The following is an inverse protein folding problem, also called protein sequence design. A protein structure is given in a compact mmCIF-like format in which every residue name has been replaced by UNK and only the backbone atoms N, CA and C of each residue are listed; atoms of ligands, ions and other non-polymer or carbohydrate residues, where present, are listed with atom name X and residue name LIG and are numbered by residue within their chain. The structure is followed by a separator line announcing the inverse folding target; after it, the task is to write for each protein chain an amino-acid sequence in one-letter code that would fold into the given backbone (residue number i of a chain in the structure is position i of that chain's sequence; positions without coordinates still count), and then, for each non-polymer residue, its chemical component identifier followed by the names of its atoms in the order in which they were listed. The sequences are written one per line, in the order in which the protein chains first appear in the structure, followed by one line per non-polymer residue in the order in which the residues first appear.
data_IF_936298117536
#
_entry.id   IF_936298117536
#
_cell.length_a   1.000
_cell.length_b   1.000
_cell.length_c   1.000
_cell.angle_alpha   90.00
_cell.angle_beta   90.00
_cell.angle_gamma   90.00
#
_symmetry.space_group_name_H-M   'P 1'
#
loop_
_entity.id
_entity.type
_entity.pdbx_description
1 polymer ?
#
# COMPACT_ATOMS: atom_id res chain seq x y z
N UNK A 1 6.38 -0.21 19.64
CA UNK A 1 6.50 1.23 19.98
C UNK A 1 7.11 1.84 21.55
N UNK A 2 6.86 0.94 22.87
CA UNK A 2 7.80 1.01 24.00
C UNK A 2 8.99 1.42 24.07
N UNK A 3 9.52 0.56 22.86
CA UNK A 3 11.00 0.46 22.99
C UNK A 3 11.96 1.69 21.95
N UNK A 4 11.10 2.77 21.66
CA UNK A 4 11.71 3.88 21.01
C UNK A 4 11.93 5.07 21.85
N UNK A 5 13.25 5.61 22.20
CA UNK A 5 12.90 7.01 22.84
C UNK A 5 13.25 8.39 21.66
N UNK A 6 11.95 8.82 21.60
CA UNK A 6 12.10 10.40 20.90
C UNK A 6 13.33 11.30 21.53
N UNK A 7 14.07 11.21 20.75
CA UNK A 7 15.32 12.58 21.48
C UNK A 7 15.68 13.75 20.70
N UNK A 8 15.33 14.61 20.96
CA UNK A 8 15.24 16.09 19.82
C UNK A 8 16.78 15.83 19.57
N UNK A 9 17.34 16.54 18.10
CA UNK A 9 18.47 16.50 17.35
C UNK A 9 19.64 17.19 18.34
N UNK A 10 19.05 18.44 18.77
CA UNK A 10 19.99 19.11 19.18
C UNK A 10 20.76 18.65 20.62
N UNK A 11 20.03 17.40 21.60
CA UNK A 11 20.34 16.28 22.48
C UNK A 11 21.27 14.85 21.85
N UNK A 12 21.12 15.11 20.96
CA UNK A 12 21.60 14.01 20.06
C UNK A 12 23.13 13.65 20.07
N UNK A 13 24.19 12.55 20.95
CA UNK A 13 25.79 12.97 21.10
C UNK A 13 26.30 12.84 19.84
N UNK A 14 27.02 14.13 19.49
CA UNK A 14 27.68 13.61 18.64
C UNK A 14 28.71 12.40 19.03
N UNK A 15 28.63 11.32 17.97
CA UNK A 15 29.68 10.50 17.72
C UNK A 15 28.91 9.12 18.28
N UNK A 16 27.58 9.01 18.78
CA UNK A 16 26.59 7.69 18.85
C UNK A 16 25.93 6.71 18.32
N UNK A 17 26.45 7.55 16.66
CA UNK A 17 26.28 6.60 15.83
C UNK A 17 26.27 7.36 14.25
N UNK A 18 27.40 6.69 13.96
CA UNK A 18 27.95 6.75 12.32
C UNK A 18 26.14 6.42 12.04
N UNK A 19 25.34 7.22 10.98
CA UNK A 19 24.69 6.09 10.06
C UNK A 19 25.09 5.86 9.60
N UNK A 20 24.24 4.31 9.64
CA UNK A 20 25.34 3.40 8.60
C UNK A 20 25.52 4.22 7.13
N UNK A 21 26.62 4.21 6.44
CA UNK A 21 26.68 4.66 5.14
C UNK A 21 25.88 3.71 4.69
N UNK A 22 24.64 3.96 3.66
CA UNK A 22 23.56 3.54 2.79
C UNK A 22 24.85 3.21 1.37
N UNK A 23 24.84 2.10 1.13
CA UNK A 23 25.49 1.86 0.00
C UNK A 23 24.33 1.72 -1.25
N UNK A 24 24.45 2.88 -1.94
CA UNK A 24 23.30 2.85 -3.37
C UNK A 24 24.11 1.76 -4.29
N UNK A 25 22.90 0.96 -4.65
CA UNK A 25 22.91 -0.51 -5.96
C UNK A 25 22.58 0.73 -7.22
N UNK A 26 22.73 0.57 -7.75
CA UNK A 26 22.02 0.94 -9.30
C UNK A 26 20.98 -0.24 -9.47
N UNK A 27 21.52 -1.12 -8.85
CA UNK A 27 20.66 -2.45 -9.38
C UNK A 27 18.96 -2.25 -8.41
N UNK A 28 18.88 -1.47 -7.75
CA UNK A 28 17.88 -1.25 -6.60
C UNK A 28 16.85 -0.10 -7.02
N UNK A 29 17.68 1.07 -8.49
CA UNK A 29 17.00 1.89 -8.82
C UNK A 29 16.00 1.49 -9.38
N UNK A 30 14.67 1.26 -8.84
CA UNK A 30 13.43 1.03 -9.80
C UNK A 30 12.49 1.58 -9.25
N UNK A 31 11.02 1.87 -9.78
CA UNK A 31 10.16 2.02 -9.53
C UNK A 31 9.39 0.97 -8.67
N UNK A 32 9.21 0.31 -7.56
CA UNK A 32 9.15 -0.75 -6.69
C UNK A 32 7.60 -1.73 -7.31
N UNK A 33 6.37 -0.59 -7.12
CA UNK A 33 5.01 -0.84 -7.84
C UNK A 33 5.04 -0.98 -9.47
N UNK A 34 6.07 -0.67 -10.20
CA UNK A 34 5.82 -1.03 -11.56
C UNK A 34 7.12 -2.53 -11.91
N UNK A 35 7.51 -2.72 -10.75
CA UNK A 35 8.92 -3.79 -11.02
C UNK A 35 7.53 -5.00 -10.94
N UNK A 36 6.92 -4.76 -9.72
CA UNK A 36 5.88 -5.58 -9.30
C UNK A 36 4.84 -6.05 -10.42
N UNK A 37 4.33 -4.89 -10.43
CA UNK A 37 3.34 -4.99 -11.72
C UNK A 37 3.80 -5.81 -13.41
N UNK A 38 4.99 -5.59 -13.44
CA UNK A 38 5.63 -6.37 -14.42
C UNK A 38 6.27 -7.89 -14.14
N UNK A 39 6.30 -8.29 -13.31
CA UNK A 39 6.33 -9.77 -12.50
C UNK A 39 5.54 -11.03 -13.50
N UNK A 40 6.21 -12.28 -13.81
CA UNK A 40 5.32 -12.87 -14.44
C UNK A 40 4.80 -13.88 -13.02
N UNK A 41 3.85 -14.16 -13.67
CA UNK A 41 2.70 -15.00 -12.29
C UNK A 41 4.10 -15.82 -11.36
N UNK A 42 4.50 -16.90 -12.26
CA UNK A 42 5.65 -17.68 -11.41
C UNK A 42 6.63 -16.49 -10.25
N UNK A 43 6.90 -15.86 -10.92
CA UNK A 43 7.71 -14.44 -10.25
C UNK A 43 7.44 -14.32 -9.17
N UNK A 44 6.39 -13.59 -8.89
CA UNK A 44 4.91 -12.68 -8.28
C UNK A 44 5.26 -13.73 -7.45
N UNK A 45 4.51 -15.15 -7.38
CA UNK A 45 4.13 -15.89 -6.54
C UNK A 45 5.21 -16.90 -5.48
N UNK A 46 6.11 -17.22 -6.25
CA UNK A 46 7.44 -17.97 -5.78
C UNK A 46 7.87 -16.44 -4.30
N UNK A 47 7.96 -15.21 -5.20
CA UNK A 47 8.74 -14.45 -4.05
C UNK A 47 7.65 -14.16 -2.82
N UNK A 48 6.14 -14.38 -3.42
CA UNK A 48 5.19 -14.16 -1.90
C UNK A 48 5.72 -15.46 -1.72
N UNK A 49 5.53 -16.36 -1.62
CA UNK A 49 5.29 -17.59 -0.67
C UNK A 49 6.72 -18.19 -0.02
N UNK A 50 8.15 -17.41 -0.60
CA UNK A 50 9.30 -17.33 0.02
C UNK A 50 9.45 -16.35 1.25
N UNK A 51 8.50 -14.92 0.97
CA UNK A 51 8.48 -14.20 2.15
C UNK A 51 7.66 -14.62 2.96
N UNK A 52 6.39 -15.12 2.83
CA UNK A 52 5.60 -15.51 3.80
C UNK A 52 6.39 -17.10 4.69
N UNK A 53 7.21 -17.17 4.08
CA UNK A 53 8.21 -18.35 5.19
C UNK A 53 8.69 -17.19 6.69
N UNK A 54 9.12 -15.85 6.20
CA UNK A 54 9.71 -15.30 7.28
C UNK A 54 8.81 -14.02 7.62
N UNK A 55 7.60 -13.56 7.09
CA UNK A 55 6.80 -12.70 7.32
C UNK A 55 5.15 -13.47 7.00
N UNK A 56 4.96 -14.44 8.15
CA UNK A 56 3.71 -15.38 8.28
C UNK A 56 2.37 -14.53 7.92
N UNK A 57 1.45 -15.16 7.01
CA UNK A 57 0.35 -14.61 6.66
C UNK A 57 -0.73 -14.40 8.41
N UNK A 58 -1.56 -13.53 8.95
CA UNK A 58 -1.93 -13.06 9.76
C UNK A 58 -3.49 -14.66 9.95
N UNK A 59 -4.28 -15.26 11.04
CA UNK A 59 -4.66 -16.06 11.35
C UNK A 59 -6.21 -16.20 10.95
N UNK A 60 -6.37 -14.97 10.54
CA UNK A 60 -7.54 -14.44 9.76
C UNK A 60 -7.21 -14.41 8.34
N UNK A 61 -5.75 -15.00 7.65
CA UNK A 61 -6.05 -15.07 5.95
C UNK A 61 -6.01 -16.44 5.80
N UNK A 62 -6.29 -17.49 6.48
CA UNK A 62 -6.27 -18.89 6.85
C UNK A 62 -7.36 -19.04 5.72
N UNK A 63 -8.47 -18.40 5.20
CA UNK A 63 -9.65 -18.99 4.64
C UNK A 63 -9.10 -19.06 3.58
N UNK A 64 -8.66 -17.71 3.41
CA UNK A 64 -7.91 -17.55 1.67
C UNK A 64 -7.10 -18.36 1.22
N UNK A 65 -6.17 -18.99 1.97
CA UNK A 65 -4.92 -19.38 1.78
C UNK A 65 -5.20 -20.80 1.49
N UNK A 66 -6.12 -21.24 2.27
CA UNK A 66 -7.32 -22.36 1.69
C UNK A 66 -7.46 -22.46 0.55
N UNK A 67 -8.16 -21.49 -0.31
CA UNK A 67 -8.57 -21.27 -1.49
C UNK A 67 -7.24 -21.32 -2.52
N UNK A 68 -6.35 -20.75 -1.87
CA UNK A 68 -5.18 -20.66 -2.89
C UNK A 68 -4.40 -21.61 -2.77
N UNK A 69 -4.47 -22.59 -1.91
CA UNK A 69 -3.67 -24.05 -1.96
C UNK A 69 -3.73 -24.77 -2.82
N UNK A 70 -4.54 -24.48 -3.85
CA UNK A 70 -4.90 -25.42 -5.15
C UNK A 70 -3.40 -25.10 -6.11
N UNK A 71 -3.46 -23.88 -6.17
CA UNK A 71 -2.36 -23.08 -6.85
C UNK A 71 -0.89 -23.12 -6.31
N UNK A 72 -1.16 -23.70 -5.04
CA UNK A 72 0.26 -23.98 -4.12
C UNK A 72 0.91 -22.47 -4.05
N UNK A 73 -0.07 -21.28 -3.36
CA UNK A 73 0.33 -20.22 -2.92
C UNK A 73 0.12 -20.45 -1.30
N UNK A 74 1.36 -20.24 -0.65
CA UNK A 74 1.36 -20.07 0.55
C UNK A 74 2.85 -20.55 1.50
N UNK A 75 3.28 -20.42 2.39
CA UNK A 75 4.33 -20.25 2.57
C UNK A 75 5.53 -21.29 2.60
N UNK A 76 6.31 -20.75 1.89
CA UNK A 76 7.16 -21.81 1.33
C UNK A 76 6.79 -22.68 0.26
N UNK A 77 5.62 -22.63 0.03
CA UNK A 77 4.89 -23.29 -1.64
C UNK A 77 5.86 -22.83 -2.43
N UNK A 78 5.92 -24.20 -3.51
CA UNK A 78 6.29 -23.08 -5.22
C UNK A 78 5.11 -23.19 -6.00
N UNK A 79 4.77 -22.14 -6.45
CA UNK A 79 3.75 -21.89 -7.04
C UNK A 79 3.50 -22.81 -8.92
N UNK A 80 2.67 -23.19 -8.85
CA UNK A 80 2.18 -24.22 -9.90
C UNK A 80 1.55 -23.16 -11.09
N UNK A 81 2.08 -22.85 -12.37
CA UNK A 81 1.55 -21.85 -13.49
C UNK A 81 0.28 -22.58 -14.49
N UNK A 82 1.00 -24.16 -14.00
CA UNK A 82 0.05 -25.07 -14.77
C UNK A 82 -1.13 -24.94 -13.92
N UNK A 83 -1.57 -25.08 -12.96
CA UNK A 83 -2.84 -25.11 -12.23
C UNK A 83 -3.56 -24.08 -12.80
N UNK A 84 -2.87 -22.75 -13.56
CA UNK A 84 -3.90 -21.81 -13.99
C UNK A 84 -4.68 -22.17 -15.65
N UNK A 85 -3.69 -23.49 -16.27
CA UNK A 85 -4.79 -24.11 -17.37
C UNK A 85 -3.70 -23.63 -18.59
N UNK A 86 -4.42 -24.53 -19.70
CA UNK A 86 -3.49 -24.04 -21.32
C UNK A 86 -3.27 -22.84 -21.64
N UNK A 87 -4.15 -22.11 -21.04
CA UNK A 87 -3.76 -19.90 -21.19
C UNK A 87 -3.30 -19.35 -20.15
N UNK A 88 -2.51 -19.74 -19.06
CA UNK A 88 -2.06 -19.03 -18.22
C UNK A 88 -1.42 -17.46 -18.41
N UNK A 89 -0.87 -17.56 -19.28
CA UNK A 89 -0.87 -15.86 -19.34
C UNK A 89 -1.48 -15.08 -19.70
N UNK A 90 -2.04 -15.44 -20.64
CA UNK A 90 -3.34 -14.31 -20.92
C UNK A 90 -4.44 -14.22 -20.27
N UNK A 91 -4.87 -15.43 -19.39
CA UNK A 91 -5.67 -15.31 -18.65
C UNK A 91 -5.51 -14.43 -17.27
N UNK A 92 -3.88 -14.13 -17.02
CA UNK A 92 -3.45 -13.31 -15.61
C UNK A 92 -3.36 -12.11 -16.28
N UNK A 93 -3.03 -11.97 -17.78
CA UNK A 93 -3.25 -10.40 -17.89
C UNK A 93 -4.33 -10.02 -18.34
N UNK A 94 -5.49 -10.97 -18.44
CA UNK A 94 -7.03 -10.62 -18.36
C UNK A 94 -7.54 -10.31 -16.93
N UNK A 95 -6.99 -10.76 -16.24
CA UNK A 95 -7.38 -10.94 -14.52
C UNK A 95 -6.46 -9.70 -14.11
N UNK A 96 -5.59 -9.26 -14.68
CA UNK A 96 -4.91 -7.59 -14.02
C UNK A 96 -5.83 -6.69 -14.90
N UNK A 97 -6.42 -6.94 -16.09
CA UNK A 97 -7.43 -5.39 -16.48
C UNK A 97 -8.25 -5.52 -15.70
N UNK A 98 -9.18 -6.86 -15.16
CA UNK A 98 -9.96 -6.69 -14.63
C UNK A 98 -9.92 -6.26 -12.80
N UNK A 99 -8.63 -6.51 -12.33
CA UNK A 99 -8.38 -6.03 -11.08
C UNK A 99 -8.45 -4.59 -11.12
N UNK A 100 -7.77 -3.85 -12.33
CA UNK A 100 -7.13 -2.46 -12.35
C UNK A 100 -9.21 -2.26 -12.04
N UNK A 101 -10.39 -2.40 -12.90
CA UNK A 101 -11.34 -1.60 -12.92
C UNK A 101 -11.76 -2.28 -11.73
N UNK A 102 -11.62 -3.43 -10.44
CA UNK A 102 -12.34 -3.70 -9.51
C UNK A 102 -11.36 -2.86 -8.47
N UNK A 103 -10.48 -2.22 -8.25
CA UNK A 103 -9.44 -1.50 -7.62
C UNK A 103 -10.24 -0.19 -7.26
N UNK A 104 -10.46 0.23 -8.62
CA UNK A 104 -11.02 1.36 -8.92
C UNK A 104 -12.11 1.76 -7.93
N UNK A 105 -13.45 0.48 -8.18
CA UNK A 105 -14.70 0.67 -7.90
C UNK A 105 -14.80 0.54 -6.43
N UNK A 106 -13.42 -0.44 -5.69
CA UNK A 106 -13.58 -0.11 -4.51
C UNK A 106 -13.30 0.98 -3.92
N UNK A 107 -12.25 1.60 -4.05
CA UNK A 107 -11.28 2.58 -3.95
C UNK A 107 -12.60 3.72 -3.76
N UNK A 108 -13.62 3.80 -4.32
CA UNK A 108 -14.58 4.68 -3.89
C UNK A 108 -15.55 4.70 -3.07
N UNK A 109 -15.66 2.98 -2.38
CA UNK A 109 -16.35 2.36 -1.37
C UNK A 109 -15.67 2.96 0.17
N UNK A 110 -14.20 3.28 0.29
CA UNK A 110 -13.85 3.20 1.39
C UNK A 110 -13.50 5.16 1.14
N UNK A 111 -13.84 5.88 0.38
CA UNK A 111 -13.47 7.34 0.07
C UNK A 111 -14.73 8.05 0.99
N UNK A 112 -14.27 8.77 1.49
CA UNK A 112 -14.82 9.76 2.21
C UNK A 112 -15.23 10.78 2.27
N UNK A 113 -16.35 11.85 2.15
CA UNK A 113 -16.39 12.90 1.19
C UNK A 113 -16.37 14.07 2.36
N UNK A 114 -15.68 15.54 2.57
CA UNK A 114 -16.18 16.43 3.63
C UNK A 114 -15.80 17.55 2.51
N UNK A 115 -17.26 18.40 2.25
CA UNK A 115 -17.34 19.20 1.09
C UNK A 115 -16.64 18.57 -0.81
N UNK A 116 -15.78 19.88 -0.80
CA UNK A 116 -14.56 19.41 -1.89
C UNK A 116 -13.52 18.28 -1.45
N UNK A 117 -13.01 18.05 -0.06
CA UNK A 117 -12.26 17.40 0.21
C UNK A 117 -12.49 15.76 0.61
N UNK A 118 -11.32 15.01 -0.13
CA UNK A 118 -11.69 13.24 0.15
C UNK A 118 -10.44 12.86 1.30
N UNK A 119 -10.86 11.77 1.79
CA UNK A 119 -9.83 10.98 2.32
C UNK A 119 -10.58 9.73 2.18
N UNK A 120 -9.36 8.88 2.52
CA UNK A 120 -9.74 7.53 2.66
C UNK A 120 -9.69 6.75 3.80
N UNK A 121 -11.12 6.72 4.57
CA UNK A 121 -11.83 6.02 5.85
C UNK A 121 -11.45 4.10 6.45
N UNK A 122 -12.30 4.25 7.12
CA UNK A 122 -11.65 2.92 7.79
C UNK A 122 -11.84 1.78 6.76
N UNK A 123 -11.47 0.40 6.81
CA UNK A 123 -10.63 0.30 7.38
C UNK A 123 -8.84 0.29 6.97
N UNK A 124 -8.43 1.58 6.77
CA UNK A 124 -7.10 1.68 6.48
C UNK A 124 -6.32 1.53 7.40
N UNK A 125 -5.16 1.19 7.60
CA UNK A 125 -3.90 0.55 7.59
C UNK A 125 -4.21 -0.39 8.69
N UNK A 126 -5.66 -1.06 9.08
CA UNK A 126 -6.23 -2.33 10.20
C UNK A 126 -6.72 -2.89 8.86
N UNK A 127 -6.85 -3.26 7.74
CA UNK A 127 -7.57 -3.86 6.59
C UNK A 127 -8.35 -5.19 6.96
N UNK A 128 -7.84 -5.87 8.16
CA UNK A 128 -8.01 -7.20 8.48
C UNK A 128 -8.60 -8.12 7.00
N UNK A 129 -9.49 -8.39 6.94
CA UNK A 129 -9.43 -9.67 5.59
C UNK A 129 -9.95 -8.55 4.45
N UNK A 130 -10.33 -7.25 4.20
CA UNK A 130 -10.84 -6.43 3.52
C UNK A 130 -9.37 -6.32 2.29
N UNK A 131 -8.92 -7.62 1.75
CA UNK A 131 -7.82 -7.42 0.79
C UNK A 131 -7.71 -7.00 -0.51
N UNK A 132 -9.10 -6.21 -1.05
CA UNK A 132 -9.40 -5.29 -2.48
C UNK A 132 -8.87 -4.22 -1.93
N UNK A 133 -9.24 -3.81 -0.61
CA UNK A 133 -8.81 -2.19 -0.19
C UNK A 133 -7.27 -2.39 0.46
N UNK A 134 -6.73 -3.02 1.19
CA UNK A 134 -5.36 -3.26 0.84
C UNK A 134 -4.21 -3.12 -0.44
N UNK A 135 -4.96 -3.97 -1.32
CA UNK A 135 -4.12 -3.92 -2.17
C UNK A 135 -4.23 -2.83 -3.03
N UNK A 136 -5.37 -1.93 -3.13
CA UNK A 136 -5.26 -1.00 -2.97
C UNK A 136 -4.26 0.15 -2.44
N UNK A 137 -4.52 0.43 -1.63
CA UNK A 137 -3.48 0.83 -0.44
C UNK A 137 -1.96 0.77 -1.21
N UNK A 138 -1.38 -0.42 -1.08
CA UNK A 138 -0.59 -1.16 -1.29
C UNK A 138 0.03 -0.29 -2.42
N UNK A 139 -0.48 -0.48 -3.42
CA UNK A 139 -0.22 -0.05 -4.65
C UNK A 139 -0.37 1.39 -4.92
N UNK A 140 -1.08 2.48 -4.15
CA UNK A 140 -1.00 4.20 -3.97
C UNK A 140 -0.75 4.27 -2.83
N UNK A 141 0.29 4.11 -1.45
CA UNK A 141 0.24 4.82 -0.39
C UNK A 141 0.50 3.48 0.34
N UNK A 142 1.65 2.96 0.48
CA UNK A 142 1.97 1.44 1.30
C UNK A 142 2.71 2.41 2.81
N UNK A 143 2.01 1.68 3.96
CA UNK A 143 2.84 2.05 5.06
C UNK A 143 1.17 3.22 5.34
N UNK A 144 0.07 3.03 5.19
CA UNK A 144 -0.70 3.79 5.42
C UNK A 144 -1.44 3.41 6.92
N UNK A 145 -1.13 4.36 7.82
CA UNK A 145 -1.32 5.08 9.17
C UNK A 145 -3.55 4.54 9.41
N UNK A 146 -3.78 3.88 10.73
CA UNK A 146 -5.12 3.84 10.52
C UNK A 146 -5.71 5.27 11.00
N UNK A 147 -6.71 5.74 10.87
CA UNK A 147 -7.70 7.14 10.40
C UNK A 147 -7.60 7.86 12.28
N UNK A 148 -7.58 7.36 13.01
CA UNK A 148 -7.74 7.70 14.27
C UNK A 148 -5.57 8.05 14.92
N UNK A 149 -4.55 7.79 13.75
CA UNK A 149 -3.09 7.92 14.15
C UNK A 149 -3.07 9.15 13.02
N UNK A 150 -3.82 8.82 11.81
CA UNK A 150 -3.39 10.00 10.35
C UNK A 150 -4.61 9.83 9.40
N UNK A 151 -5.18 11.25 9.12
CA UNK A 151 -5.89 11.48 7.80
C UNK A 151 -5.33 11.97 7.14
N UNK A 152 -5.31 11.58 5.58
CA UNK A 152 -5.07 12.30 4.57
C UNK A 152 -5.85 12.63 3.48
N UNK A 153 -6.17 13.88 3.55
CA UNK A 153 -6.93 14.72 2.86
C UNK A 153 -6.67 15.63 1.39
N UNK A 154 -7.44 14.83 0.64
CA UNK A 154 -7.28 15.47 -0.67
C UNK A 154 -8.26 16.35 -1.63
N UNK A 155 -7.90 17.21 -2.05
CA UNK A 155 -8.67 17.63 -3.40
C UNK A 155 -8.00 17.81 -4.50
N UNK A 156 -9.12 17.89 -5.53
CA UNK A 156 -8.35 18.17 -7.09
C UNK A 156 -8.98 19.64 -7.78
N UNK A 157 -9.57 20.71 -6.02
CA UNK A 157 -10.09 21.47 -6.92
C UNK A 157 -10.19 22.40 -5.59
N UNK A 158 -10.24 23.86 -6.36
CA UNK A 158 -10.22 25.03 -5.36
C UNK A 158 -11.74 25.27 -4.82
N UNK A 159 -11.86 26.36 -4.02
CA UNK A 159 -13.68 26.55 -3.72
C UNK A 159 -14.17 26.82 -4.37
N UNK A 160 -14.04 27.47 -5.91
CA UNK A 160 -15.28 27.35 -6.64
C UNK A 160 -15.15 26.13 -7.28
N UNK A 161 -14.56 25.17 -7.45
CA UNK A 161 -14.66 23.72 -8.18
C UNK A 161 -13.68 23.77 -9.43
N UNK A 162 -12.80 24.70 -9.48
CA UNK A 162 -12.46 24.98 -11.02
C UNK A 162 -11.40 23.87 -10.59
N UNK A 163 -10.40 23.27 -11.29
CA UNK A 163 -9.28 21.95 -11.54
C UNK A 163 -7.67 22.57 -10.78
N UNK A 164 -7.30 22.10 -10.28
CA UNK A 164 -6.17 22.80 -9.64
C UNK A 164 -4.96 23.07 -11.02
N UNK A 165 -4.65 23.72 -10.86
CA UNK A 165 -3.03 23.53 -11.64
C UNK A 165 -2.14 24.27 -11.53
N UNK A 166 -0.53 23.97 -12.25
CA UNK A 166 0.46 24.42 -11.47
C UNK A 166 0.82 25.85 -11.96
N UNK A 167 0.04 26.63 -12.59
CA UNK A 167 -0.01 28.03 -13.21
C UNK A 167 -0.44 28.79 -12.15
N UNK A 168 -1.20 28.44 -11.06
CA UNK A 168 -1.78 29.46 -10.29
C UNK A 168 -1.26 29.14 -9.17
N UNK A 169 -1.35 30.13 -8.11
CA UNK A 169 -1.23 30.25 -6.38
C UNK A 169 -2.76 29.70 -6.06
N UNK A 170 -2.04 28.83 -4.48
CA UNK A 170 -3.48 28.62 -3.93
C UNK A 170 -3.30 28.87 -2.63
N UNK A 171 -4.39 29.19 -1.86
CA UNK A 171 -4.00 29.89 -0.16
C UNK A 171 -4.88 28.20 0.41
N UNK A 172 -4.23 27.62 1.18
CA UNK A 172 -5.03 26.88 2.21
C UNK A 172 -5.25 27.74 3.88
N UNK A 173 -6.75 28.02 3.59
CA UNK A 173 -7.16 28.36 5.16
C UNK A 173 -7.83 27.17 5.94
N UNK A 174 -7.02 27.17 7.36
CA UNK A 174 -7.35 26.57 7.73
C UNK A 174 -8.10 27.57 9.78
N UNK A 175 -9.07 27.05 9.19
CA UNK A 175 -10.32 28.53 10.43
C UNK A 175 -9.73 27.55 11.85
N UNK A 176 -9.45 26.78 12.34
CA UNK A 176 -9.16 26.19 13.68
C UNK A 176 -7.65 24.93 13.40
N UNK A 177 -7.19 25.07 14.91
CA UNK A 177 -5.90 24.18 14.57
C UNK A 177 -6.21 22.85 14.65
N UNK A 178 -6.04 21.96 13.94
CA UNK A 178 -6.41 20.55 13.43
C UNK A 178 -6.23 19.82 14.87
N UNK A 179 -7.11 18.75 15.35
CA UNK A 179 -6.91 18.58 16.77
C UNK A 179 -5.57 17.45 16.49
N UNK A 180 -4.57 17.91 17.35
CA UNK A 180 -3.33 16.68 17.37
C UNK A 180 -3.93 15.58 18.46
N UNK A 181 -3.33 14.65 18.76
CA UNK A 181 -3.62 14.10 20.19
C UNK A 181 -1.88 14.39 20.59
N UNK A 182 -2.11 15.00 21.58
CA UNK A 182 -0.71 14.62 22.77
C UNK A 182 0.31 13.77 22.35
#
# INVERSE_FOLDING_TARGET
QDKMQLMPLSAYPAGLAVAPEGSYSPENDFVPVQKVLSMSPQAFFDTANQLMQTNPPAAADAPVLRELAALHVGPGEKFDDKALGLFSGLRWKLMLLQMKKKLQSESENYTRQMGQWTYYGDPIGNFGTAYTYRTMVALRGLGANTTDVAIYPKTDVDSTGAVLTGKKTYTLHIEAEPPTKE
#
